data_IF_838774233796
#
_entry.id   IF_838774233796
#
_cell.length_a   1.000
_cell.length_b   1.000
_cell.length_c   1.000
_cell.angle_alpha   90.00
_cell.angle_beta   90.00
_cell.angle_gamma   90.00
#
_symmetry.space_group_name_H-M   'P 1'
#
loop_
_entity.id
_entity.type
_entity.pdbx_description
1 polymer ?
#
# COMPACT_ATOMS: atom_id res chain seq x y z
N UNK A 1 -4.37 47.00 6.31
CA UNK A 1 -5.04 45.48 7.20
C UNK A 1 -5.85 44.48 6.14
N UNK A 2 -6.22 44.99 4.93
CA UNK A 2 -6.81 43.97 3.28
C UNK A 2 -5.49 43.16 3.14
N UNK A 3 -4.64 43.29 3.09
CA UNK A 3 -2.94 42.69 2.69
C UNK A 3 -2.60 41.11 3.15
N UNK A 4 -3.17 41.08 4.86
CA UNK A 4 -2.53 40.39 5.80
C UNK A 4 -4.04 39.36 5.46
N UNK A 5 -5.43 39.64 5.37
CA UNK A 5 -6.48 38.76 5.07
C UNK A 5 -6.05 38.03 3.68
N UNK A 6 -5.55 38.48 2.83
CA UNK A 6 -5.35 38.15 1.45
C UNK A 6 -3.89 37.34 1.65
N UNK A 7 -3.40 36.97 2.12
CA UNK A 7 -2.15 36.14 2.43
C UNK A 7 -2.38 35.11 3.40
N UNK A 8 -3.02 35.46 4.45
CA UNK A 8 -4.07 33.91 4.73
C UNK A 8 -5.01 33.58 3.97
N UNK A 9 -5.49 33.80 3.25
CA UNK A 9 -6.60 33.22 2.46
C UNK A 9 -5.64 32.23 1.65
N UNK A 10 -4.44 32.91 0.58
CA UNK A 10 -3.69 32.25 -0.12
C UNK A 10 -2.58 31.06 0.41
N UNK A 11 -2.13 31.01 1.44
CA UNK A 11 -1.39 30.38 2.52
C UNK A 11 -2.16 28.93 2.60
N UNK A 12 -3.57 29.28 3.09
CA UNK A 12 -4.34 28.42 3.78
C UNK A 12 -5.12 27.58 2.16
N UNK A 13 -4.86 28.42 0.98
CA UNK A 13 -5.12 27.53 -0.18
C UNK A 13 -4.18 26.86 -1.13
N UNK A 14 -2.89 27.19 -0.65
CA UNK A 14 -1.70 26.15 -0.93
C UNK A 14 -1.56 25.17 -0.11
N UNK A 15 -1.73 25.17 1.41
CA UNK A 15 -1.82 24.38 2.04
C UNK A 15 -2.91 23.25 1.99
N UNK A 16 -3.94 22.90 1.34
CA UNK A 16 -4.94 22.52 1.11
C UNK A 16 -4.32 22.06 -0.56
N UNK A 17 -3.79 22.21 -0.97
CA UNK A 17 -3.73 22.11 -2.58
C UNK A 17 -2.37 21.11 -2.34
N UNK A 18 -1.46 21.12 -1.43
CA UNK A 18 -0.54 19.68 -1.24
C UNK A 18 -0.65 18.92 -0.06
N UNK A 19 -2.34 18.61 0.48
CA UNK A 19 -2.62 17.49 1.61
C UNK A 19 -3.09 16.93 0.41
N UNK A 20 -3.42 16.72 -0.92
CA UNK A 20 -3.86 15.19 -1.92
C UNK A 20 -2.60 14.84 -1.64
N UNK A 21 -2.64 13.85 -0.60
CA UNK A 21 -1.40 12.79 -0.35
C UNK A 21 -1.21 12.00 -1.49
N UNK A 22 -0.42 11.88 -1.72
CA UNK A 22 0.17 11.27 -3.24
C UNK A 22 0.86 9.72 -2.83
N UNK A 23 0.25 9.67 -1.73
CA UNK A 23 0.58 8.03 -0.97
C UNK A 23 -0.36 7.13 -1.80
N UNK A 24 1.05 6.00 -2.19
CA UNK A 24 0.02 4.72 -3.41
C UNK A 24 0.63 3.78 -2.76
N UNK A 25 -0.13 2.52 -3.07
CA UNK A 25 -0.30 1.70 -2.46
C UNK A 25 1.06 0.69 -2.47
N UNK A 26 2.10 1.62 -3.23
CA UNK A 26 3.89 0.99 -2.46
C UNK A 26 3.90 1.59 -1.24
N UNK A 27 3.85 2.67 -1.09
CA UNK A 27 4.04 3.11 0.14
C UNK A 27 3.31 2.39 1.21
N UNK A 28 2.31 1.58 0.98
CA UNK A 28 2.03 0.50 1.98
C UNK A 28 2.67 -0.64 2.15
N UNK A 29 2.96 -1.41 0.63
CA UNK A 29 3.70 -2.50 0.48
C UNK A 29 5.30 -2.32 1.02
N UNK A 30 5.43 -1.12 1.01
CA UNK A 30 7.13 -0.64 2.21
C UNK A 30 6.85 -0.25 3.67
N UNK A 31 5.73 -0.06 4.13
CA UNK A 31 5.38 0.27 5.46
C UNK A 31 6.08 -0.05 6.16
N UNK A 32 6.97 -1.42 6.01
CA UNK A 32 7.50 -2.52 7.41
C UNK A 32 9.26 -2.15 7.08
N UNK A 33 9.60 -1.86 5.78
CA UNK A 33 11.09 -1.95 5.45
C UNK A 33 11.25 -1.35 4.12
N UNK A 34 12.26 -0.36 4.43
CA UNK A 34 12.51 0.50 2.67
C UNK A 34 13.02 -1.25 1.69
N UNK A 35 13.23 -0.97 0.60
CA UNK A 35 14.15 -1.57 -0.84
C UNK A 35 15.13 -0.66 -0.55
N UNK A 36 16.20 -1.39 -1.71
CA UNK A 36 17.25 -0.46 -2.40
C UNK A 36 16.54 0.22 -3.45
N UNK A 37 17.43 1.55 -3.32
CA UNK A 37 16.27 2.30 -4.83
C UNK A 37 16.45 1.60 -6.40
N UNK A 38 17.61 1.10 -6.36
CA UNK A 38 17.97 -0.10 -7.53
C UNK A 38 16.73 -1.17 -7.52
N UNK A 39 16.68 -1.85 -6.08
CA UNK A 39 15.25 -2.95 -6.08
C UNK A 39 14.18 -2.32 -6.26
N UNK A 40 13.78 -1.26 -6.25
CA UNK A 40 12.46 -0.70 -6.75
C UNK A 40 12.14 -0.76 -7.17
N UNK A 41 13.08 0.45 -8.18
CA UNK A 41 13.48 0.47 -9.73
C UNK A 41 13.21 -0.69 -10.66
N UNK A 42 13.41 -2.05 -10.22
CA UNK A 42 13.67 -3.16 -11.00
C UNK A 42 12.04 -3.47 -10.66
N UNK A 43 11.44 -3.47 -9.90
CA UNK A 43 10.37 -3.68 -9.10
C UNK A 43 9.27 -2.44 -10.23
N UNK A 44 9.10 -1.67 -10.29
CA UNK A 44 8.95 -0.41 -11.24
C UNK A 44 8.78 -0.90 -12.65
N UNK A 45 10.23 -1.17 -13.37
CA UNK A 45 10.37 -1.84 -14.44
C UNK A 45 10.05 -3.14 -14.82
N UNK A 46 10.05 -3.79 -14.14
CA UNK A 46 9.25 -5.76 -14.18
C UNK A 46 7.52 -5.12 -13.92
N UNK A 47 6.54 -4.41 -13.41
CA UNK A 47 5.92 -4.02 -13.56
C UNK A 47 5.40 -3.12 -14.84
N UNK A 48 6.20 -3.01 -15.49
CA UNK A 48 5.94 -1.32 -16.74
C UNK A 48 4.99 -0.45 -15.81
N UNK A 49 5.39 0.26 -14.97
CA UNK A 49 5.20 1.75 -14.27
C UNK A 49 5.78 2.28 -13.44
N UNK A 50 5.32 3.48 -13.76
CA UNK A 50 6.06 4.71 -12.83
C UNK A 50 5.42 5.07 -11.80
N UNK A 51 6.10 5.41 -10.67
CA UNK A 51 5.44 5.96 -9.24
C UNK A 51 4.34 6.54 -9.60
N UNK A 52 3.94 7.85 -10.71
CA UNK A 52 3.04 8.50 -10.94
C UNK A 52 1.53 7.68 -11.48
N UNK A 53 2.21 6.18 -12.09
CA UNK A 53 1.16 5.50 -12.68
C UNK A 53 0.59 4.36 -11.60
N UNK A 54 1.19 4.50 -10.47
CA UNK A 54 0.58 3.55 -9.26
C UNK A 54 -0.67 3.55 -8.83
N UNK A 55 -1.87 3.00 -8.40
CA UNK A 55 -2.85 3.34 -7.59
C UNK A 55 -2.63 3.93 -6.02
N UNK A 56 -3.29 5.05 -6.06
CA UNK A 56 -3.44 6.12 -4.53
C UNK A 56 -3.88 5.41 -3.67
N UNK A 57 -3.53 5.61 -2.45
CA UNK A 57 -4.15 5.25 -1.23
C UNK A 57 -5.74 6.05 -1.60
N UNK A 58 -6.05 7.31 -2.06
CA UNK A 58 -7.58 7.91 -2.59
C UNK A 58 -8.30 6.95 -2.97
N UNK A 59 -7.84 6.27 -4.02
CA UNK A 59 -8.66 5.32 -4.98
C UNK A 59 -8.40 4.26 -4.22
N UNK A 60 -7.68 3.71 -3.69
CA UNK A 60 -8.10 2.26 -2.52
C UNK A 60 -9.76 3.04 -1.64
N UNK A 61 -9.35 4.02 -1.31
CA UNK A 61 -10.48 4.50 -0.06
C UNK A 61 -11.67 4.39 -1.03
N UNK A 62 -12.21 5.46 -1.86
CA UNK A 62 -13.55 5.58 -2.48
C UNK A 62 -13.60 4.41 -3.32
N UNK A 63 -13.04 3.33 -3.40
CA UNK A 63 -13.08 2.07 -4.53
C UNK A 63 -13.03 2.75 -5.78
N UNK A 64 -12.42 3.62 -6.51
CA UNK A 64 -11.89 3.75 -7.55
C UNK A 64 -11.05 2.62 -8.52
N UNK A 65 -10.12 2.48 -7.62
CA UNK A 65 -9.19 1.39 -8.38
C UNK A 65 -10.44 0.12 -9.05
N UNK A 66 -11.21 -0.32 -8.81
CA UNK A 66 -12.41 -1.14 -8.86
C UNK A 66 -13.04 -1.02 -10.50
N UNK A 67 -12.74 0.51 -11.55
CA UNK A 67 -13.55 1.12 -12.39
C UNK A 67 -12.29 0.19 -13.48
N UNK A 68 -13.64 -0.12 -14.44
CA UNK A 68 -12.69 -0.45 -15.68
C UNK A 68 -11.62 0.16 -16.40
N UNK A 69 -11.86 1.47 -16.32
CA UNK A 69 -10.80 2.27 -16.72
C UNK A 69 -9.38 1.86 -16.18
N UNK A 70 -9.47 1.50 -14.74
CA UNK A 70 -8.48 1.06 -14.13
C UNK A 70 -7.58 -0.21 -14.04
N UNK A 71 -8.46 -1.18 -14.40
CA UNK A 71 -8.10 -2.52 -14.31
C UNK A 71 -6.87 -3.34 -14.75
N UNK A 72 -6.05 -2.56 -15.86
CA UNK A 72 -4.98 -2.57 -16.32
C UNK A 72 -4.02 -2.37 -15.27
N UNK A 73 -3.85 -0.88 -14.52
CA UNK A 73 -3.07 -0.09 -13.72
C UNK A 73 -3.42 -1.11 -12.24
N UNK A 74 -4.37 -1.38 -11.66
CA UNK A 74 -4.59 -2.03 -10.59
C UNK A 74 -4.03 -3.13 -10.92
N UNK A 75 -3.87 -4.30 -11.72
CA UNK A 75 -3.02 -5.53 -12.17
C UNK A 75 -1.50 -5.43 -11.92
N UNK A 76 -1.04 -4.36 -12.60
CA UNK A 76 0.28 -3.98 -12.64
C UNK A 76 0.84 -3.32 -11.35
N UNK A 77 -0.52 -2.90 -10.40
CA UNK A 77 0.23 -2.04 -8.69
C UNK A 77 0.26 -3.13 -8.43
N UNK A 78 -0.37 -4.66 -8.64
CA UNK A 78 -0.70 -5.93 -7.97
C UNK A 78 1.35 -6.50 -8.22
N UNK A 79 1.38 -6.56 -9.20
CA UNK A 79 2.65 -6.97 -9.63
C UNK A 79 3.69 -6.07 -9.33
N UNK A 80 4.11 -4.73 -9.20
CA UNK A 80 4.86 -4.10 -8.66
C UNK A 80 4.66 -4.64 -6.96
N UNK A 81 3.82 -4.31 -6.07
CA UNK A 81 3.72 -5.11 -4.35
C UNK A 81 4.02 -6.56 -4.49
N UNK A 82 3.59 -7.40 -5.74
CA UNK A 82 4.55 -8.55 -6.16
C UNK A 82 6.28 -8.85 -6.09
N UNK A 83 6.39 -8.17 -6.22
CA UNK A 83 8.23 -7.41 -6.68
C UNK A 83 8.52 -7.34 -5.38
N UNK A 84 7.36 -5.87 -4.43
CA UNK A 84 8.51 -5.55 -3.30
C UNK A 84 8.45 -6.98 -2.33
N UNK A 85 7.37 -7.38 -1.98
CA UNK A 85 6.91 -8.67 -1.01
C UNK A 85 7.71 -9.86 -1.06
N UNK A 86 8.16 -10.11 -2.63
CA UNK A 86 9.40 -11.24 -2.99
C UNK A 86 10.42 -11.05 -2.43
N UNK A 87 10.81 -9.46 -2.42
CA UNK A 87 12.03 -9.00 -2.05
C UNK A 87 12.62 -9.21 -0.53
N UNK A 88 11.04 -9.07 -0.17
CA UNK A 88 11.14 -8.74 1.45
C UNK A 88 10.91 -10.09 1.94
N UNK A 89 10.72 -10.89 1.02
CA UNK A 89 10.73 -12.62 1.92
C UNK A 89 9.26 -12.67 2.44
N UNK A 90 8.07 -11.87 1.98
CA UNK A 90 6.74 -11.77 2.80
C UNK A 90 6.09 -12.76 1.46
N UNK A 91 6.31 -12.97 0.06
CA UNK A 91 6.26 -13.94 -0.12
C UNK A 91 7.25 -14.83 -0.76
N UNK A 92 7.17 -15.94 -1.01
CA UNK A 92 8.36 -16.96 -1.08
C UNK A 92 7.39 -17.84 -2.08
N UNK A 93 7.81 -17.95 -3.79
CA UNK A 93 7.18 -19.04 -4.61
C UNK A 93 6.26 -17.98 -4.77
N UNK A 94 4.75 -18.89 -4.09
CA UNK A 94 3.41 -18.28 -4.40
C UNK A 94 2.77 -18.54 -3.08
N UNK A 95 3.45 -18.34 -1.99
CA UNK A 95 2.92 -18.68 -0.34
C UNK A 95 3.53 -17.09 0.62
N UNK A 96 2.51 -16.69 1.10
CA UNK A 96 1.98 -15.86 2.03
C UNK A 96 2.97 -16.14 3.03
N UNK A 97 4.14 -15.41 3.43
CA UNK A 97 5.33 -16.07 4.61
C UNK A 97 4.61 -15.20 5.95
N UNK A 98 3.41 -15.25 6.71
CA UNK A 98 2.45 -14.86 7.87
C UNK A 98 3.87 -14.09 8.94
N UNK A 99 4.69 -14.78 9.07
CA UNK A 99 5.80 -14.42 10.37
C UNK A 99 6.22 -13.45 9.71
N UNK A 100 6.26 -12.87 8.45
CA UNK A 100 7.52 -11.49 8.09
C UNK A 100 6.16 -10.70 8.19
N UNK A 101 5.05 -10.82 7.98
CA UNK A 101 4.16 -9.83 8.41
C UNK A 101 4.07 -8.88 9.72
N UNK A 102 4.49 -10.34 10.36
CA UNK A 102 3.87 -9.81 11.96
C UNK A 102 5.02 -9.69 12.60
N UNK A 103 5.92 -9.14 11.96
CA UNK A 103 7.60 -9.32 12.54
C UNK A 103 8.32 -7.50 12.78
N UNK A 104 6.87 -6.72 12.51
CA UNK A 104 6.61 -5.40 12.82
C UNK A 104 6.14 -5.27 13.52
N UNK A 105 5.06 -5.91 14.08
CA UNK A 105 3.63 -5.61 15.11
C UNK A 105 4.46 -5.94 16.48
N UNK A 106 5.56 -6.83 16.16
CA UNK A 106 6.63 -7.74 17.51
C UNK A 106 6.88 -6.82 18.07
N UNK A 107 7.64 -5.84 17.05
CA UNK A 107 9.03 -4.60 17.39
C UNK A 107 8.10 -3.66 17.71
N UNK A 108 6.73 -3.04 17.62
CA UNK A 108 6.25 -1.62 18.24
C UNK A 108 6.35 -1.74 19.27
N UNK A 109 6.01 -0.44 20.07
CA UNK A 109 5.52 -0.68 21.35
C UNK A 109 4.46 -0.83 21.81
N UNK A 110 3.45 -1.29 20.87
CA UNK A 110 1.84 -1.73 21.51
C UNK A 110 1.93 -2.63 22.27
N UNK A 111 0.24 -2.40 23.17
CA UNK A 111 0.04 -3.49 23.95
C UNK A 111 -0.03 -4.75 22.90
N UNK A 112 -0.10 -5.86 24.22
CA UNK A 112 -0.33 -7.06 23.76
C UNK A 112 -1.56 -7.09 23.05
N UNK A 113 -2.73 -6.89 23.91
CA UNK A 113 -4.00 -6.53 22.88
C UNK A 113 -4.04 -5.96 21.23
N UNK A 114 -3.52 -5.29 21.76
CA UNK A 114 -3.48 -4.42 20.19
C UNK A 114 -2.96 -5.02 19.21
N UNK A 115 -1.56 -5.93 19.62
CA UNK A 115 -0.52 -6.71 18.66
C UNK A 115 -1.66 -7.60 18.23
N UNK A 116 -2.00 -8.80 19.26
CA UNK A 116 -3.43 -9.30 19.02
C UNK A 116 -4.23 -9.73 17.44
N UNK A 117 -4.93 -8.05 18.01
CA UNK A 117 -5.80 -7.24 16.81
C UNK A 117 -5.44 -7.39 15.40
N UNK A 118 -3.68 -6.65 15.14
CA UNK A 118 -3.23 -6.45 13.99
C UNK A 118 -3.22 -7.83 13.78
N UNK A 119 -2.52 -8.95 14.56
CA UNK A 119 -2.23 -10.36 14.05
C UNK A 119 -3.52 -11.12 13.39
N UNK A 120 -4.47 -10.56 13.93
CA UNK A 120 -5.75 -11.44 13.32
C UNK A 120 -6.30 -10.73 12.28
N UNK A 121 -6.19 -9.46 11.88
CA UNK A 121 -6.88 -8.80 11.17
C UNK A 121 -5.76 -8.84 9.72
N UNK A 122 -4.55 -8.89 9.95
CA UNK A 122 -3.65 -9.69 8.83
C UNK A 122 -3.81 -11.23 8.64
N UNK A 123 -4.40 -12.31 9.16
CA UNK A 123 -4.56 -13.23 9.35
C UNK A 123 -5.73 -13.18 8.28
N UNK A 124 -6.96 -12.72 8.79
CA UNK A 124 -8.18 -12.75 7.81
C UNK A 124 -7.94 -12.53 6.35
N UNK A 125 -6.91 -10.85 5.96
CA UNK A 125 -7.00 -10.51 4.98
C UNK A 125 -5.68 -11.59 4.35
N UNK A 126 -5.23 -12.44 4.39
CA UNK A 126 -4.58 -13.61 4.43
C UNK A 126 -4.82 -14.83 3.76
N UNK A 127 -6.15 -15.07 4.76
CA UNK A 127 -7.47 -16.15 4.24
C UNK A 127 -8.06 -15.65 3.35
N UNK A 128 -8.49 -14.15 2.86
CA UNK A 128 -8.90 -13.72 1.77
C UNK A 128 -8.61 -13.67 0.89
N UNK A 129 -7.44 -13.64 0.84
CA UNK A 129 -6.97 -13.94 -0.80
C UNK A 129 -6.50 -15.19 -1.27
N UNK A 130 -6.43 -16.39 0.15
CA UNK A 130 -5.77 -17.56 -0.76
C UNK A 130 -5.90 -17.72 -1.46
N UNK A 131 -7.44 -17.86 -2.21
CA UNK A 131 -8.25 -18.64 -3.40
C UNK A 131 -8.09 -17.78 -4.38
N UNK A 132 -7.12 -16.62 -4.32
CA UNK A 132 -6.76 -15.76 -5.74
C UNK A 132 -5.72 -16.67 -6.67
N UNK A 133 -6.04 -17.04 -8.38
CA UNK A 133 -5.06 -17.36 -8.98
C UNK A 133 -4.14 -16.93 -8.95
N UNK A 134 -3.92 -15.70 -9.56
CA UNK A 134 -2.56 -14.94 -9.76
C UNK A 134 -2.16 -14.11 -8.46
N UNK A 135 -1.02 -13.94 -9.06
CA UNK A 135 -0.18 -14.09 -7.97
C UNK A 135 0.05 -12.00 -7.66
N UNK A 136 -0.59 -11.27 -8.61
CA UNK A 136 -0.18 -9.89 -8.83
C UNK A 136 -2.13 -9.41 -8.11
N UNK A 137 -2.94 -10.32 -8.59
CA UNK A 137 -4.07 -9.96 -8.00
C UNK A 137 -3.86 -9.87 -6.14
N UNK A 138 -3.25 -11.29 -5.98
CA UNK A 138 -3.87 -11.80 -4.42
C UNK A 138 -2.25 -10.70 -3.88
N UNK A 139 -1.62 -10.22 -4.34
CA UNK A 139 -0.65 -9.16 -3.67
C UNK A 139 -1.21 -7.94 -3.62
N UNK A 140 -2.07 -7.35 -4.48
CA UNK A 140 -2.47 -6.25 -4.79
C UNK A 140 -4.02 -6.58 -3.26
N UNK A 141 -4.67 -6.99 -3.27
CA UNK A 141 -5.99 -7.91 -2.77
C UNK A 141 -5.40 -7.14 -1.30
N UNK A 142 -4.03 -8.40 -1.07
CA UNK A 142 -3.79 -8.58 0.55
C UNK A 142 -3.69 -6.98 1.28
N UNK A 143 -2.44 -6.13 0.27
CA UNK A 143 -2.00 -5.18 0.67
C UNK A 143 -3.52 -3.90 1.05
N UNK A 144 -3.80 -4.59 0.24
CA UNK A 144 -5.25 -3.18 0.58
C UNK A 144 -6.07 -3.37 1.11
N UNK A 145 -6.58 -4.98 1.44
CA UNK A 145 -7.32 -5.53 2.73
C UNK A 145 -6.84 -5.06 4.10
N UNK A 146 -5.64 -5.69 4.11
CA UNK A 146 -4.36 -5.08 5.46
C UNK A 146 -4.75 -3.49 5.73
N UNK A 147 -4.23 -3.04 5.10
CA UNK A 147 -4.87 -1.44 5.14
C UNK A 147 -6.23 -0.78 5.59
N UNK A 148 -7.27 -1.27 4.31
CA UNK A 148 -8.40 -1.42 5.03
C UNK A 148 -9.26 -1.48 6.41
N UNK A 149 -8.39 -2.70 6.62
CA UNK A 149 -8.68 -3.08 8.55
C UNK A 149 -7.99 -2.71 9.27
N UNK A 150 -7.23 -1.82 8.72
CA UNK A 150 -6.61 -1.30 10.17
C UNK A 150 -6.74 0.35 9.94
N UNK A 151 -7.31 1.09 9.13
CA UNK A 151 -8.46 2.27 9.45
C UNK A 151 -9.41 2.12 10.19
#
# INVERSE_FOLDING_TARGET
MKFFELFVCVMAIATIALAKTNATVTNLALYSSALSDADLQQCYTSANLTEANVIKLEEIKDESYKKAENTDRTKKSGCLILCILRKRGQIVDSEIQKKKFYSKIASAFLSVTTQVEMSTKIDNCINQVQTYPDMCDKSFNLITCIWKDML
#
